data_IF_882476221202
#
_entry.id   IF_882476221202
#
_cell.length_a   1.000
_cell.length_b   1.000
_cell.length_c   1.000
_cell.angle_alpha   90.00
_cell.angle_beta   90.00
_cell.angle_gamma   90.00
#
_symmetry.space_group_name_H-M   'P 1'
#
loop_
_entity.id
_entity.type
_entity.pdbx_description
1 polymer ?
#
# COMPACT_ATOMS: atom_id res chain seq x y z
N UNK A 1 -9.52 -10.34 43.80
CA UNK A 1 -7.67 -10.04 43.65
C UNK A 1 -7.85 -10.17 42.09
N UNK A 2 -7.25 -8.48 41.66
CA UNK A 2 -7.19 -8.32 40.78
C UNK A 2 -5.77 -8.62 40.75
N UNK A 3 -5.41 -9.58 39.38
CA UNK A 3 -3.96 -9.88 39.19
C UNK A 3 -2.92 -8.30 38.64
N UNK A 4 -1.96 -8.27 39.29
CA UNK A 4 -1.22 -6.67 38.78
C UNK A 4 -0.45 -7.78 37.69
N UNK A 5 -0.55 -6.61 36.61
CA UNK A 5 -0.17 -7.13 35.12
C UNK A 5 0.74 -7.12 35.43
N UNK A 6 1.64 -8.74 34.89
CA UNK A 6 2.78 -8.77 34.73
C UNK A 6 3.99 -8.61 34.68
N UNK A 7 4.45 -7.11 34.08
CA UNK A 7 5.42 -5.94 34.23
C UNK A 7 4.93 -5.13 35.40
N UNK A 8 4.09 -5.26 36.69
CA UNK A 8 3.88 -4.23 37.51
C UNK A 8 5.49 -3.68 37.88
N UNK A 9 5.98 -2.39 37.36
CA UNK A 9 6.64 -1.79 38.36
C UNK A 9 6.30 -0.66 39.11
N UNK A 10 7.42 -1.34 40.56
CA UNK A 10 6.64 -0.11 41.95
C UNK A 10 7.74 1.21 41.44
N UNK A 11 8.84 1.19 41.53
CA UNK A 11 10.10 2.18 40.84
C UNK A 11 10.87 1.73 39.87
N UNK A 12 11.14 2.47 38.68
CA UNK A 12 11.92 2.39 37.42
C UNK A 12 13.21 3.60 37.85
N UNK A 13 14.21 2.71 37.38
CA UNK A 13 15.36 3.54 37.19
C UNK A 13 16.13 3.15 36.15
N UNK A 14 16.66 4.26 35.07
CA UNK A 14 17.70 4.35 34.19
C UNK A 14 18.80 4.74 34.85
N UNK A 15 20.00 3.29 34.68
CA UNK A 15 21.42 3.83 34.61
C UNK A 15 21.93 3.71 33.76
N UNK A 16 22.73 5.31 33.32
CA UNK A 16 23.92 4.83 32.10
C UNK A 16 24.42 4.06 32.31
N UNK A 17 25.34 3.55 31.41
CA UNK A 17 26.84 2.36 31.52
C UNK A 17 27.69 3.51 31.03
N UNK A 18 29.14 4.57 32.22
CA UNK A 18 29.43 5.13 31.41
C UNK A 18 31.05 4.38 31.37
N UNK A 19 32.16 5.36 30.25
CA UNK A 19 33.39 4.72 30.43
C UNK A 19 33.61 3.96 29.50
N UNK A 20 32.70 3.30 28.90
CA UNK A 20 33.24 2.78 27.63
C UNK A 20 34.01 3.11 26.53
N UNK A 21 34.60 2.13 25.64
CA UNK A 21 35.71 2.61 24.80
C UNK A 21 34.60 2.86 23.84
N UNK A 22 35.59 3.58 22.96
CA UNK A 22 35.83 3.43 21.60
C UNK A 22 35.60 1.97 20.85
N UNK A 23 34.98 1.46 20.08
CA UNK A 23 34.44 -0.26 19.76
C UNK A 23 35.17 0.08 18.33
N UNK A 24 35.73 -0.95 17.83
CA UNK A 24 36.40 -1.50 16.60
C UNK A 24 35.67 -2.96 16.19
N UNK A 25 36.27 -3.01 15.15
CA UNK A 25 35.44 -5.01 14.82
C UNK A 25 36.50 -5.82 15.45
N UNK A 26 36.03 -6.78 16.29
CA UNK A 26 35.98 -7.76 16.76
C UNK A 26 36.34 -7.53 18.31
N UNK A 27 36.25 -6.31 18.76
CA UNK A 27 36.32 -5.60 19.91
C UNK A 27 35.67 -6.53 21.18
N UNK A 28 35.54 -6.98 22.45
CA UNK A 28 34.56 -7.65 23.38
C UNK A 28 34.23 -6.56 23.88
N UNK A 29 33.09 -6.47 23.31
CA UNK A 29 31.76 -5.13 23.38
C UNK A 29 31.14 -6.47 25.05
N UNK A 30 31.15 -7.38 24.98
CA UNK A 30 30.54 -8.01 26.50
C UNK A 30 31.30 -8.04 27.39
N UNK A 31 32.56 -7.62 27.31
CA UNK A 31 33.72 -7.99 28.14
C UNK A 31 33.56 -6.45 28.95
N UNK A 32 33.35 -5.24 28.04
CA UNK A 32 33.88 -3.71 28.35
C UNK A 32 32.66 -3.94 29.05
N UNK A 33 31.01 -4.27 28.72
CA UNK A 33 29.98 -3.84 29.54
C UNK A 33 29.94 -4.23 30.85
N UNK A 34 30.31 -5.78 31.36
CA UNK A 34 30.32 -6.28 32.12
C UNK A 34 31.56 -5.53 33.16
N UNK A 35 33.01 -4.83 32.55
CA UNK A 35 33.75 -4.40 32.99
C UNK A 35 33.25 -3.10 33.80
N UNK A 36 32.49 -2.13 32.85
CA UNK A 36 31.88 -0.90 33.03
C UNK A 36 30.32 -0.97 34.30
N UNK A 37 29.40 -2.05 34.12
CA UNK A 37 29.18 -2.29 35.06
C UNK A 37 28.46 -3.42 35.77
N UNK A 38 29.58 -3.73 36.82
CA UNK A 38 29.91 -4.43 37.82
C UNK A 38 28.74 -4.67 38.69
N UNK A 39 27.79 -3.67 38.90
CA UNK A 39 26.79 -3.15 39.87
C UNK A 39 25.69 -4.27 39.09
N UNK A 40 25.67 -4.88 37.67
CA UNK A 40 24.54 -5.28 37.13
C UNK A 40 23.81 -6.37 38.06
N UNK A 41 22.33 -6.34 38.36
CA UNK A 41 21.54 -7.65 38.97
C UNK A 41 20.47 -8.37 38.37
N UNK A 42 20.40 -9.67 38.62
CA UNK A 42 19.24 -10.30 37.86
C UNK A 42 17.88 -9.61 38.10
N UNK A 43 17.46 -9.47 36.99
CA UNK A 43 16.16 -8.49 36.44
C UNK A 43 16.50 -7.34 36.33
N UNK A 44 17.40 -6.78 35.66
CA UNK A 44 17.76 -5.40 34.64
C UNK A 44 17.76 -5.88 33.43
N UNK A 45 17.30 -4.99 32.59
CA UNK A 45 17.56 -4.64 31.09
C UNK A 45 18.49 -3.98 30.27
N UNK A 46 19.63 -4.93 29.92
CA UNK A 46 21.05 -3.63 29.40
C UNK A 46 20.29 -3.45 27.81
N UNK A 47 20.68 -1.61 27.64
CA UNK A 47 19.71 -1.31 26.89
C UNK A 47 21.30 -0.71 26.02
N UNK A 48 21.46 -1.27 24.67
CA UNK A 48 22.53 -1.30 24.23
C UNK A 48 22.07 -0.78 22.90
N UNK A 49 22.90 0.56 22.21
CA UNK A 49 22.70 1.12 20.80
C UNK A 49 23.34 0.23 19.71
N UNK A 50 22.47 0.19 18.62
CA UNK A 50 23.07 -0.70 17.60
C UNK A 50 24.39 -0.31 17.27
N UNK A 51 24.40 0.88 17.20
CA UNK A 51 26.21 1.25 16.85
C UNK A 51 27.00 0.55 16.95
N UNK A 52 27.40 0.49 18.47
CA UNK A 52 28.59 0.04 19.21
C UNK A 52 28.61 -1.41 18.49
N UNK A 53 27.32 -2.28 18.65
CA UNK A 53 26.97 -3.79 18.21
C UNK A 53 27.43 -4.05 16.69
N UNK A 54 27.08 -2.84 15.96
CA UNK A 54 28.05 -2.65 14.65
C UNK A 54 29.19 -2.53 14.47
N UNK A 55 29.76 -1.55 15.11
CA UNK A 55 31.04 -1.23 15.12
C UNK A 55 31.97 -2.94 15.63
N UNK A 56 31.57 -3.46 16.43
CA UNK A 56 31.91 -4.67 17.22
C UNK A 56 32.10 -5.78 16.26
N UNK A 57 31.21 -5.89 15.26
CA UNK A 57 30.75 -6.60 14.37
C UNK A 57 30.96 -6.70 13.26
N UNK A 58 32.04 -5.75 13.16
CA UNK A 58 32.41 -4.92 11.75
C UNK A 58 31.26 -5.24 10.18
N UNK A 59 30.30 -4.30 10.87
CA UNK A 59 29.86 -3.62 10.02
C UNK A 59 29.77 -2.32 9.57
N UNK A 60 31.28 -1.88 9.62
CA UNK A 60 31.18 -0.73 9.31
C UNK A 60 32.18 -0.65 7.78
N UNK A 61 31.67 0.06 6.83
CA UNK A 61 32.01 -0.03 5.25
C UNK A 61 32.73 1.39 5.19
N UNK A 62 33.67 1.34 4.52
CA UNK A 62 34.91 2.50 3.84
C UNK A 62 34.24 3.31 2.80
N UNK A 63 34.08 4.16 2.99
CA UNK A 63 33.35 5.40 1.79
C UNK A 63 34.64 6.56 1.54
N UNK A 64 34.59 7.21 0.54
CA UNK A 64 35.29 8.48 0.39
C UNK A 64 35.03 9.57 1.21
N UNK A 65 35.94 9.89 1.59
CA UNK A 65 35.96 11.08 2.97
C UNK A 65 35.26 12.50 2.09
N UNK A 66 35.65 13.01 0.45
CA UNK A 66 34.68 13.95 -0.20
C UNK A 66 33.37 14.12 0.46
N UNK A 67 32.67 14.86 0.74
CA UNK A 67 31.11 15.18 1.26
C UNK A 67 30.20 15.02 0.57
N UNK A 68 30.33 14.71 -1.18
CA UNK A 68 29.83 14.53 -2.06
C UNK A 68 29.61 13.35 -2.48
N UNK A 69 30.91 12.44 -2.83
CA UNK A 69 31.37 11.13 -3.07
C UNK A 69 30.69 10.93 -1.91
N UNK A 70 30.64 10.82 -0.33
CA UNK A 70 30.29 10.17 0.58
C UNK A 70 28.85 10.09 0.54
N UNK A 71 28.26 11.27 0.33
CA UNK A 71 26.87 11.08 0.42
C UNK A 71 26.16 10.51 -0.90
N UNK A 72 27.07 10.00 -1.70
CA UNK A 72 27.02 9.15 -3.29
C UNK A 72 26.56 7.83 -2.66
N UNK A 73 27.86 7.73 -1.97
CA UNK A 73 28.16 6.16 -1.65
C UNK A 73 27.39 5.71 -0.52
N UNK A 74 26.41 6.86 0.44
CA UNK A 74 25.54 6.54 1.31
C UNK A 74 24.33 6.00 1.09
N UNK A 75 24.06 6.81 0.07
CA UNK A 75 22.91 6.63 -0.80
C UNK A 75 22.58 5.20 -1.58
N UNK A 76 24.03 4.71 -2.30
CA UNK A 76 23.94 3.05 -2.56
C UNK A 76 24.27 2.57 -1.36
N UNK A 77 24.29 2.62 -0.58
CA UNK A 77 24.26 1.46 0.59
C UNK A 77 23.10 1.87 1.42
N UNK A 78 21.94 2.48 1.14
CA UNK A 78 20.25 2.85 1.67
C UNK A 78 20.15 1.73 0.62
N UNK A 79 20.07 2.25 -0.90
CA UNK A 79 19.33 1.08 -1.63
C UNK A 79 19.96 -0.46 -1.73
N UNK A 80 21.01 -0.48 -1.09
CA UNK A 80 21.57 -2.20 -0.74
C UNK A 80 21.30 -2.72 0.24
N UNK A 81 20.91 -2.22 1.34
CA UNK A 81 20.03 -2.54 2.80
C UNK A 81 18.91 -2.44 3.03
N UNK A 82 18.04 -1.61 1.31
CA UNK A 82 16.46 -1.35 1.26
C UNK A 82 15.85 -2.75 0.66
N UNK A 83 15.02 -3.21 1.24
CA UNK A 83 14.14 -4.48 0.58
C UNK A 83 13.20 -3.77 0.00
N UNK A 84 12.81 -2.86 0.53
CA UNK A 84 11.28 -1.66 -0.41
C UNK A 84 11.79 -0.76 0.36
N UNK A 85 11.00 0.42 -0.66
CA UNK A 85 11.15 1.77 -0.57
C UNK A 85 9.73 2.27 -0.38
N UNK A 86 9.49 2.41 0.69
CA UNK A 86 7.85 3.10 0.95
C UNK A 86 7.44 4.04 0.74
N UNK A 87 8.56 5.13 0.99
CA UNK A 87 8.45 6.64 0.66
C UNK A 87 9.38 7.65 0.48
N UNK A 88 9.16 8.12 -1.01
CA UNK A 88 10.75 9.61 -0.88
C UNK A 88 9.73 10.83 -0.70
N UNK A 89 10.91 11.80 0.70
CA UNK A 89 10.53 13.03 0.64
C UNK A 89 11.62 13.76 0.66
N UNK A 90 12.26 14.44 -0.56
CA UNK A 90 13.61 15.10 -0.56
C UNK A 90 14.53 14.25 -0.54
N UNK A 91 15.23 14.50 0.70
CA UNK A 91 16.37 13.75 0.48
C UNK A 91 16.32 12.55 1.33
N UNK A 92 15.48 12.27 1.94
CA UNK A 92 15.16 10.93 2.63
C UNK A 92 14.27 10.12 2.27
N UNK A 93 14.42 8.90 2.31
CA UNK A 93 14.08 8.00 1.94
C UNK A 93 13.44 6.99 3.10
N UNK A 94 12.02 6.66 3.30
CA UNK A 94 11.38 5.80 3.74
C UNK A 94 11.82 4.07 3.41
N UNK A 95 12.22 3.46 4.08
CA UNK A 95 12.66 2.22 3.68
C UNK A 95 12.33 0.25 4.74
N UNK A 96 11.96 -0.24 4.06
CA UNK A 96 11.67 -1.67 4.66
C UNK A 96 13.62 -1.93 4.74
N UNK A 97 14.21 -2.77 5.77
CA UNK A 97 15.65 -2.91 5.52
C UNK A 97 15.76 -4.36 5.96
N UNK A 98 16.53 -5.15 6.00
CA UNK A 98 17.08 -6.29 5.45
C UNK A 98 16.48 -6.92 6.73
N UNK A 99 16.22 -6.59 8.01
CA UNK A 99 15.63 -6.98 9.44
C UNK A 99 14.40 -6.68 9.20
N UNK A 100 14.16 -6.50 8.23
CA UNK A 100 12.06 -6.16 8.18
C UNK A 100 12.09 -4.68 9.36
N UNK A 101 12.67 -3.86 9.59
CA UNK A 101 12.15 -2.42 10.59
C UNK A 101 12.43 -1.52 8.99
N UNK A 102 11.29 -0.80 9.40
CA UNK A 102 10.60 0.40 8.23
C UNK A 102 11.46 1.59 9.28
N UNK A 103 11.97 2.67 8.00
CA UNK A 103 13.02 3.04 8.77
C UNK A 103 13.71 4.14 8.17
N UNK A 104 14.11 5.46 8.82
CA UNK A 104 14.65 6.26 7.38
C UNK A 104 16.13 5.62 7.15
N UNK A 105 16.25 5.80 5.95
CA UNK A 105 17.79 5.53 5.19
C UNK A 105 18.31 3.94 5.61
N UNK A 106 17.43 2.77 5.34
CA UNK A 106 17.47 1.51 5.87
C UNK A 106 18.46 1.32 7.45
N UNK A 107 18.67 2.23 8.29
CA UNK A 107 19.45 2.54 9.34
C UNK A 107 20.87 2.35 8.90
N UNK A 108 21.30 3.16 7.79
CA UNK A 108 22.44 3.33 7.06
C UNK A 108 22.66 4.69 8.18
N UNK A 109 24.10 4.72 9.24
CA UNK A 109 24.19 5.82 9.43
C UNK A 109 25.75 5.61 9.69
N UNK A 110 26.34 7.48 9.18
CA UNK A 110 27.35 8.30 9.18
C UNK A 110 28.09 8.91 10.88
N UNK A 111 26.76 9.03 11.48
CA UNK A 111 26.96 9.62 12.70
C UNK A 111 27.48 8.78 13.96
N UNK A 112 28.89 9.46 14.50
CA UNK A 112 29.60 8.81 15.51
C UNK A 112 30.80 7.69 15.04
N UNK A 113 30.85 7.71 13.74
CA UNK A 113 32.13 6.89 12.93
C UNK A 113 33.11 8.00 12.45
N UNK A 114 34.21 7.11 11.84
CA UNK A 114 34.94 7.96 11.27
C UNK A 114 34.72 8.76 9.97
N UNK A 115 35.56 9.65 9.79
CA UNK A 115 34.73 10.51 8.86
C UNK A 115 34.90 9.56 7.00
N UNK A 116 35.47 8.65 6.85
CA UNK A 116 35.81 8.01 5.70
C UNK A 116 35.07 6.68 6.36
N UNK A 117 33.87 6.24 7.13
CA UNK A 117 33.15 5.13 7.65
C UNK A 117 31.33 5.60 7.54
N UNK A 118 30.94 4.23 7.17
CA UNK A 118 29.16 4.38 7.08
C UNK A 118 28.88 3.16 8.28
N UNK A 119 28.13 3.41 9.45
CA UNK A 119 27.96 1.92 9.87
C UNK A 119 26.53 1.59 8.92
N UNK A 120 26.42 -0.05 9.05
CA UNK A 120 25.28 -0.45 8.80
C UNK A 120 24.55 -1.33 10.01
N UNK A 121 23.05 -1.60 9.61
CA UNK A 121 22.71 -2.15 11.13
C UNK A 121 23.17 -3.66 11.62
N UNK A 122 23.37 -4.22 12.78
CA UNK A 122 23.54 -5.72 12.99
C UNK A 122 22.75 -6.70 11.87
N UNK A 123 23.91 -7.54 11.23
CA UNK A 123 23.10 -8.35 10.59
C UNK A 123 21.65 -9.14 11.06
N UNK A 124 22.20 -9.44 12.11
CA UNK A 124 20.86 -10.54 13.39
C UNK A 124 20.79 -9.55 14.83
N UNK A 125 20.15 -8.46 14.89
CA UNK A 125 20.19 -7.59 16.25
C UNK A 125 19.80 -8.74 17.58
N UNK A 126 18.54 -9.41 17.07
CA UNK A 126 18.46 -11.02 18.38
C UNK A 126 19.39 -11.64 18.67
N UNK A 127 20.24 -12.29 17.41
CA UNK A 127 21.23 -12.75 17.95
C UNK A 127 22.55 -11.86 18.77
N UNK A 128 22.31 -11.05 17.69
CA UNK A 128 23.21 -9.88 19.00
C UNK A 128 22.84 -9.82 20.43
N UNK A 129 21.93 -9.39 20.74
CA UNK A 129 21.26 -9.54 21.84
C UNK A 129 21.14 -10.99 23.10
N UNK A 130 20.86 -11.75 22.02
CA UNK A 130 21.38 -13.12 22.76
C UNK A 130 22.76 -13.19 23.08
N UNK A 131 23.44 -12.99 22.48
CA UNK A 131 25.04 -13.05 22.59
C UNK A 131 25.54 -12.38 23.63
N UNK A 132 24.96 -11.17 23.86
CA UNK A 132 24.96 -10.42 25.20
C UNK A 132 24.59 -10.73 26.46
N UNK A 133 23.17 -11.23 26.19
CA UNK A 133 23.13 -11.76 27.49
C UNK A 133 23.82 -12.77 27.73
N UNK A 134 23.84 -13.53 27.21
CA UNK A 134 24.57 -15.26 27.55
C UNK A 134 26.17 -14.77 28.16
N UNK A 135 27.03 -13.78 27.26
CA UNK A 135 27.99 -13.37 28.31
C UNK A 135 28.50 -12.37 28.99
N UNK A 136 27.20 -11.90 29.75
CA UNK A 136 26.79 -11.32 30.27
C UNK A 136 26.77 -12.28 32.02
N UNK A 137 26.26 -13.04 31.41
CA UNK A 137 25.75 -14.32 32.51
C UNK A 137 26.68 -15.36 32.92
N UNK A 138 27.61 -15.56 31.52
CA UNK A 138 28.91 -16.51 32.13
C UNK A 138 29.86 -15.38 32.84
N UNK A 139 29.98 -14.07 32.54
CA UNK A 139 30.97 -12.97 33.36
C UNK A 139 30.57 -12.61 34.90
N UNK A 140 29.11 -12.22 35.11
CA UNK A 140 28.57 -11.54 36.33
C UNK A 140 27.96 -12.52 37.38
N UNK A 141 27.67 -13.97 36.23
CA UNK A 141 26.36 -14.28 37.02
C UNK A 141 24.91 -14.38 37.16
N UNK A 142 24.73 -13.25 36.17
CA UNK A 142 23.53 -12.34 36.22
C UNK A 142 22.52 -12.79 35.34
N UNK A 143 21.27 -13.04 35.68
CA UNK A 143 20.12 -13.17 34.29
C UNK A 143 19.36 -11.99 34.46
N UNK A 144 20.19 -11.26 33.26
CA UNK A 144 19.25 -9.99 32.87
C UNK A 144 18.61 -10.05 30.94
N UNK A 145 18.39 -9.18 30.65
CA UNK A 145 17.22 -9.14 30.06
C UNK A 145 18.16 -7.79 28.96
N UNK A 146 18.44 -8.14 27.65
CA UNK A 146 19.36 -7.42 26.16
C UNK A 146 18.45 -6.60 25.59
N UNK A 147 18.36 -5.63 25.29
CA UNK A 147 18.00 -4.67 23.95
C UNK A 147 18.46 -4.03 23.25
N UNK A 148 18.95 -4.37 22.13
CA UNK A 148 19.57 -3.15 20.99
C UNK A 148 18.36 -2.63 20.69
N UNK A 149 18.69 -1.02 20.38
CA UNK A 149 18.38 -0.05 19.85
C UNK A 149 18.61 0.51 18.86
N UNK A 150 17.98 1.03 17.74
CA UNK A 150 18.13 2.17 16.69
C UNK A 150 17.36 2.93 16.91
N UNK A 151 17.66 4.60 16.54
CA UNK A 151 17.50 5.96 16.76
C UNK A 151 16.00 5.69 15.49
N UNK A 152 14.48 6.12 15.95
CA UNK A 152 13.88 6.49 14.48
C UNK A 152 13.32 7.40 14.83
N UNK A 153 12.48 8.07 13.46
CA UNK A 153 11.97 8.88 13.38
C UNK A 153 10.81 8.18 13.52
N UNK A 154 9.39 9.17 13.83
CA UNK A 154 7.96 8.54 13.99
C UNK A 154 6.65 9.46 13.07
N UNK A 155 5.86 8.49 12.76
CA UNK A 155 4.67 8.96 11.79
C UNK A 155 4.25 9.65 12.68
N UNK A 156 3.78 10.95 11.99
CA UNK A 156 2.87 11.98 12.42
C UNK A 156 3.50 13.04 13.56
N UNK A 157 4.34 12.83 14.14
CA UNK A 157 4.88 13.34 15.07
C UNK A 157 6.65 14.16 15.16
N UNK A 158 6.96 14.95 15.41
CA UNK A 158 8.09 15.62 15.39
C UNK A 158 9.41 14.80 16.14
N UNK A 159 10.26 14.51 16.32
CA UNK A 159 11.47 14.09 16.67
C UNK A 159 11.23 12.76 16.98
N UNK A 160 12.59 12.11 17.36
CA UNK A 160 13.38 10.57 17.10
C UNK A 160 13.06 10.19 18.06
N UNK A 161 12.96 8.91 18.75
CA UNK A 161 12.97 7.68 20.04
C UNK A 161 13.62 6.87 19.37
N UNK A 162 13.98 5.65 20.98
CA UNK A 162 15.11 4.86 20.28
C UNK A 162 13.90 3.47 20.17
N UNK A 163 14.00 2.76 19.65
CA UNK A 163 13.30 1.65 18.99
C UNK A 163 14.17 0.51 19.47
N UNK A 164 13.43 -0.64 19.96
CA UNK A 164 14.02 -1.74 19.82
C UNK A 164 14.10 -2.77 18.25
N UNK A 165 15.16 -3.32 17.91
CA UNK A 165 15.52 -3.84 16.95
C UNK A 165 16.29 -4.98 17.52
N UNK A 166 17.04 -5.51 18.24
CA UNK A 166 16.91 -6.78 18.64
C UNK A 166 16.53 -6.75 19.98
N UNK A 167 16.11 -7.97 20.80
CA UNK A 167 16.02 -8.41 22.26
C UNK A 167 16.13 -9.68 22.62
N UNK A 168 16.75 -10.20 23.97
CA UNK A 168 16.48 -11.24 24.33
C UNK A 168 16.37 -11.10 25.89
N UNK A 169 15.08 -12.27 25.98
CA UNK A 169 15.35 -12.34 28.19
C UNK A 169 14.20 -11.82 28.65
N UNK A 170 13.60 -10.80 27.51
CA UNK A 170 12.11 -10.27 27.91
C UNK A 170 10.97 -10.57 26.61
N UNK A 171 9.78 -10.63 27.49
CA UNK A 171 8.84 -10.49 26.42
C UNK A 171 8.69 -8.75 25.71
N UNK A 172 8.40 -9.12 24.66
CA UNK A 172 8.44 -7.47 23.97
C UNK A 172 7.22 -7.00 23.68
N UNK A 173 6.26 -7.24 23.91
CA UNK A 173 4.26 -7.56 23.30
C UNK A 173 4.01 -7.67 24.74
N UNK A 174 3.31 -6.73 25.49
CA UNK A 174 2.23 -7.15 26.36
C UNK A 174 1.13 -7.08 26.17
N UNK A 175 0.00 -8.05 25.53
CA UNK A 175 -1.38 -8.20 25.75
C UNK A 175 -2.50 -7.99 26.21
N UNK A 176 -3.11 -7.02 26.26
CA UNK A 176 -4.61 -7.16 27.25
C UNK A 176 -5.63 -7.94 26.97
N UNK A 177 -5.84 -8.70 25.83
CA UNK A 177 -6.62 -9.01 24.97
C UNK A 177 -7.74 -10.00 25.62
N UNK A 178 -8.64 -9.79 25.78
CA UNK A 178 -9.69 -10.67 27.05
C UNK A 178 -9.51 -10.21 28.58
N UNK A 179 -8.51 -9.11 28.62
CA UNK A 179 -8.84 -8.53 30.04
C UNK A 179 -9.92 -7.62 29.90
N UNK A 180 -10.49 -7.45 31.46
CA UNK A 180 -11.61 -6.29 31.34
C UNK A 180 -11.23 -4.97 32.34
N UNK A 181 -11.38 -4.04 31.70
CA UNK A 181 -11.54 -2.80 32.48
C UNK A 181 -11.72 -2.65 33.92
N UNK A 182 -11.70 -1.79 34.47
CA UNK A 182 -12.26 -1.39 36.12
C UNK A 182 -13.81 -1.11 35.55
N UNK A 183 -14.56 -1.24 34.49
CA UNK A 183 -15.64 -0.83 33.69
C UNK A 183 -16.60 -1.78 34.03
N UNK A 184 -15.64 -3.39 33.07
CA UNK A 184 -16.15 -4.55 32.62
C UNK A 184 -15.95 -4.19 31.41
N UNK A 185 -15.89 -3.75 30.59
CA UNK A 185 -15.36 -2.77 29.35
C UNK A 185 -13.77 -4.62 28.96
N UNK A 186 -14.53 -5.56 28.02
CA UNK A 186 -13.34 -5.88 27.23
C UNK A 186 -12.48 -5.25 26.83
N UNK A 187 -11.38 -5.68 26.77
CA UNK A 187 -9.64 -4.86 26.21
C UNK A 187 -9.26 -5.94 24.84
N UNK A 188 -9.79 -5.37 23.45
CA UNK A 188 -9.63 -6.45 22.06
C UNK A 188 -8.92 -6.27 21.44
N UNK A 189 -7.75 -5.30 21.59
CA UNK A 189 -7.13 -4.65 20.63
C UNK A 189 -5.50 -3.75 21.55
N UNK A 190 -5.34 -3.89 22.97
CA UNK A 190 -4.21 -3.38 23.87
C UNK A 190 -3.46 -3.80 23.87
N UNK A 191 -2.34 -3.43 23.04
CA UNK A 191 -1.23 -4.03 23.26
C UNK A 191 0.09 -2.53 23.42
N UNK A 192 1.21 -2.79 24.69
CA UNK A 192 2.01 -2.74 24.90
C UNK A 192 3.32 -3.19 24.36
N UNK A 193 4.17 -1.96 23.68
CA UNK A 193 5.24 -2.59 22.59
C UNK A 193 6.22 -2.34 23.64
N UNK A 194 6.53 -3.19 25.27
CA UNK A 194 7.41 -2.97 26.40
C UNK A 194 8.72 -2.74 25.92
N UNK A 195 9.35 -3.50 24.92
CA UNK A 195 10.91 -3.51 24.40
C UNK A 195 11.24 -1.75 23.54
N UNK A 196 10.31 -1.08 23.44
CA UNK A 196 10.10 -0.12 22.40
C UNK A 196 10.01 0.97 23.58
N UNK A 197 9.04 0.83 24.74
CA UNK A 197 9.24 2.06 26.00
C UNK A 197 10.48 2.17 27.23
N UNK A 198 10.70 0.76 26.87
CA UNK A 198 12.59 0.56 27.44
C UNK A 198 13.72 0.97 27.06
N UNK A 199 13.45 0.96 25.69
CA UNK A 199 14.68 1.20 24.22
C UNK A 199 13.96 3.26 25.09
N UNK A 200 13.20 3.53 24.32
CA UNK A 200 12.56 5.15 24.74
C UNK A 200 13.23 6.16 26.06
N UNK A 201 12.64 5.21 26.99
CA UNK A 201 13.38 5.58 28.11
C UNK A 201 14.42 5.40 28.54
N UNK A 202 16.07 4.15 28.22
CA UNK A 202 17.02 4.49 28.48
C UNK A 202 17.92 5.64 27.19
N UNK A 203 17.22 5.94 25.94
CA UNK A 203 17.62 7.11 25.68
C UNK A 203 17.61 8.20 26.10
N UNK A 204 17.08 8.37 27.22
CA UNK A 204 16.90 9.90 28.01
C UNK A 204 17.99 10.03 28.54
N UNK A 205 18.71 9.00 28.95
CA UNK A 205 20.37 8.51 29.22
C UNK A 205 21.41 8.57 28.75
N UNK A 206 21.24 7.58 28.03
CA UNK A 206 22.61 7.89 26.67
C UNK A 206 22.29 9.06 26.06
N UNK A 207 21.61 9.92 25.34
CA UNK A 207 21.43 11.14 24.50
C UNK A 207 22.65 10.96 23.33
N UNK A 208 22.70 11.53 22.76
CA UNK A 208 23.66 11.83 21.59
C UNK A 208 24.84 11.96 21.50
N UNK A 209 25.37 12.67 22.92
CA UNK A 209 26.73 13.16 22.53
C UNK A 209 27.80 13.05 23.86
N UNK A 210 27.01 12.58 24.68
CA UNK A 210 27.84 11.75 25.76
C UNK A 210 28.80 10.86 25.75
N UNK A 211 28.90 10.17 24.93
CA UNK A 211 29.23 8.99 24.36
C UNK A 211 28.73 7.77 25.61
N UNK A 212 27.74 7.81 26.16
CA UNK A 212 27.20 6.92 26.72
C UNK A 212 26.30 5.77 26.10
N UNK A 213 26.65 4.59 25.11
CA UNK A 213 26.13 3.63 24.27
C UNK A 213 25.08 2.88 24.88
N UNK A 214 25.27 2.73 26.45
CA UNK A 214 24.48 1.29 27.06
C UNK A 214 24.04 2.25 28.00
N UNK A 215 22.67 1.68 29.08
CA UNK A 215 21.95 1.92 29.82
C UNK A 215 21.23 0.78 30.10
N UNK A 216 21.05 0.38 31.91
CA UNK A 216 20.34 -0.28 32.35
C UNK A 216 18.82 0.24 33.04
N UNK A 217 17.73 -0.28 33.04
CA UNK A 217 16.72 0.01 33.38
C UNK A 217 16.49 -1.70 34.11
N UNK A 218 16.51 -0.99 35.45
CA UNK A 218 16.10 -1.92 36.84
C UNK A 218 14.79 -1.60 37.19
N UNK A 219 14.15 -2.48 37.52
CA UNK A 219 12.77 -2.11 39.08
C UNK A 219 11.87 -2.89 38.05
N UNK A 220 11.65 -3.41 36.78
CA UNK A 220 10.54 -4.39 36.39
C UNK A 220 10.63 -5.63 36.76
N UNK A 221 9.31 -6.64 36.41
CA UNK A 221 9.23 -7.69 36.50
C UNK A 221 9.26 -8.75 35.19
N UNK A 222 10.66 -9.13 35.09
CA UNK A 222 11.03 -9.69 33.57
C UNK A 222 9.98 -10.90 33.54
N UNK A 223 9.60 -11.00 32.58
CA UNK A 223 8.63 -12.33 31.59
C UNK A 223 9.68 -12.52 30.37
N UNK A 224 10.33 -13.94 30.13
CA UNK A 224 10.85 -14.53 29.57
C UNK A 224 10.39 -15.60 28.63
N UNK A 225 9.27 -15.33 27.59
CA UNK A 225 8.79 -16.33 26.79
C UNK A 225 9.25 -16.42 25.36
N UNK A 226 10.24 -15.95 25.38
CA UNK A 226 11.56 -16.35 23.79
C UNK A 226 11.08 -15.53 22.60
N UNK A 227 9.83 -14.29 22.98
CA UNK A 227 10.07 -13.27 22.06
C UNK A 227 11.09 -12.69 21.92
N UNK A 228 10.97 -11.75 20.53
CA UNK A 228 12.34 -11.07 19.94
C UNK A 228 11.83 -9.96 19.85
N UNK A 229 12.86 -9.00 19.18
CA UNK A 229 12.31 -7.77 18.49
C UNK A 229 11.40 -7.53 17.14
N UNK A 230 11.77 -8.90 16.67
CA UNK A 230 11.08 -9.19 15.17
C UNK A 230 9.56 -9.19 15.12
N UNK A 231 8.57 -9.64 16.59
CA UNK A 231 7.69 -9.57 16.50
C UNK A 231 6.99 -8.23 16.78
N UNK A 232 7.69 -7.04 17.19
CA UNK A 232 7.29 -5.42 16.51
C UNK A 232 6.98 -5.07 15.94
N UNK A 233 7.69 -5.96 14.74
CA UNK A 233 7.69 -5.20 12.80
C UNK A 233 6.12 -6.05 12.43
N UNK A 234 5.09 -4.88 12.27
CA UNK A 234 4.09 -5.58 11.63
C UNK A 234 4.14 -6.21 10.38
N UNK A 235 3.90 -7.34 9.79
CA UNK A 235 3.50 -7.53 8.67
C UNK A 235 3.24 -6.28 7.16
N UNK A 236 3.45 -6.41 6.61
CA UNK A 236 3.41 -5.28 5.36
C UNK A 236 1.97 -5.48 4.85
N UNK A 237 1.18 -6.88 5.03
CA UNK A 237 -0.10 -7.20 4.36
C UNK A 237 -0.95 -6.32 5.34
N UNK A 238 -0.31 -6.08 6.91
CA UNK A 238 -1.10 -5.58 8.23
C UNK A 238 -1.05 -4.48 7.81
N UNK A 239 0.33 -3.17 7.13
CA UNK A 239 0.52 -2.15 7.62
C UNK A 239 -0.43 -1.11 6.46
N UNK A 240 -0.96 -0.03 7.02
CA UNK A 240 -1.86 0.59 6.61
C UNK A 240 -0.96 1.59 6.21
N UNK A 241 0.37 1.78 6.42
CA UNK A 241 1.57 2.92 5.58
C UNK A 241 2.36 1.92 5.21
N UNK A 242 2.44 0.94 4.54
CA UNK A 242 3.19 0.28 3.52
C UNK A 242 3.30 1.05 2.75
N UNK A 243 2.81 2.29 1.98
CA UNK A 243 3.23 2.77 0.90
C UNK A 243 3.29 4.65 1.21
N UNK A 244 4.41 5.17 0.72
CA UNK A 244 4.17 6.59 0.66
C UNK A 244 3.31 7.38 -0.16
N UNK A 245 2.52 8.42 0.16
CA UNK A 245 1.30 8.95 -0.74
C UNK A 245 1.89 9.42 -1.92
N UNK A 246 2.94 9.66 -2.33
CA UNK A 246 3.44 9.74 -4.00
C UNK A 246 3.26 8.28 -4.47
N UNK A 247 3.97 7.16 -3.89
CA UNK A 247 4.19 5.69 -4.25
C UNK A 247 2.78 5.41 -4.55
N UNK A 248 1.62 5.43 -3.60
CA UNK A 248 0.29 5.05 -3.52
C UNK A 248 -0.41 5.37 -4.71
N UNK A 249 0.12 6.96 -5.00
CA UNK A 249 -0.76 7.28 -6.17
C UNK A 249 -0.16 7.18 -7.49
N UNK A 250 1.21 7.03 -7.44
CA UNK A 250 1.82 6.03 -8.57
C UNK A 250 1.25 4.66 -9.09
N UNK A 251 1.39 4.17 -8.11
CA UNK A 251 0.74 2.74 -8.14
C UNK A 251 -0.39 2.68 -8.82
N UNK A 252 -1.86 3.43 -8.12
CA UNK A 252 -3.51 3.82 -8.39
C UNK A 252 -3.39 3.77 -9.95
N UNK A 253 -2.26 4.86 -10.73
CA UNK A 253 -1.89 5.38 -11.60
C UNK A 253 -2.00 4.07 -12.75
N UNK A 254 -0.63 3.28 -12.70
CA UNK A 254 -0.57 2.58 -13.12
C UNK A 254 -1.52 1.25 -13.32
N UNK A 255 -2.51 1.16 -12.33
CA UNK A 255 -3.26 -0.24 -12.00
C UNK A 255 -4.95 0.18 -12.59
N UNK A 256 -5.01 1.51 -12.57
CA UNK A 256 -6.54 2.43 -13.10
C UNK A 256 -7.02 1.61 -14.28
N UNK A 257 -5.99 1.50 -15.16
CA UNK A 257 -6.53 0.46 -16.44
C UNK A 257 -6.29 -1.10 -16.37
N UNK A 258 -5.80 -1.58 -15.50
CA UNK A 258 -5.46 -3.41 -15.14
C UNK A 258 -6.71 -3.68 -14.18
N UNK A 259 -7.34 -2.41 -13.58
CA UNK A 259 -8.52 -3.18 -12.10
C UNK A 259 -9.89 -3.05 -12.61
N UNK A 260 -10.03 -2.60 -14.01
CA UNK A 260 -10.98 -2.65 -15.27
C UNK A 260 -11.56 -3.67 -15.74
N UNK A 261 -12.82 -4.63 -15.18
CA UNK A 261 -12.99 -5.76 -16.14
C UNK A 261 -14.58 -5.63 -16.11
N UNK A 262 -14.93 -6.26 -17.42
CA UNK A 262 -16.60 -6.54 -17.42
C UNK A 262 -17.22 -7.01 -16.36
N UNK A 263 -18.13 -6.57 -15.63
CA UNK A 263 -18.85 -6.86 -14.41
C UNK A 263 -19.85 -7.02 -15.20
N UNK A 264 -20.65 -8.53 -14.75
CA UNK A 264 -22.24 -8.91 -15.16
C UNK A 264 -23.04 -9.06 -14.41
N UNK A 265 -22.78 -9.21 -12.90
CA UNK A 265 -23.47 -9.37 -11.87
C UNK A 265 -23.30 -7.63 -10.57
N UNK A 266 -24.04 -7.39 -10.29
CA UNK A 266 -24.44 -6.48 -9.62
C UNK A 266 -25.22 -6.52 -8.28
N UNK A 267 -24.55 -5.77 -7.20
CA UNK A 267 -25.75 -5.74 -6.09
C UNK A 267 -26.82 -4.58 -6.08
N UNK A 268 -27.65 -4.74 -5.26
CA UNK A 268 -29.01 -3.87 -5.30
C UNK A 268 -29.12 -2.52 -4.85
N UNK A 269 -27.28 -2.03 -4.13
CA UNK A 269 -26.78 -1.13 -3.64
C UNK A 269 -27.14 0.08 -4.76
N UNK A 270 -27.33 1.21 -4.45
CA UNK A 270 -27.42 2.49 -5.29
C UNK A 270 -25.79 2.71 -5.73
N UNK A 271 -26.31 3.13 -6.87
CA UNK A 271 -24.55 4.13 -7.27
C UNK A 271 -25.05 5.14 -7.03
N UNK A 272 -23.31 5.63 -5.94
CA UNK A 272 -23.46 7.48 -6.16
C UNK A 272 -23.50 8.55 -7.34
N UNK A 273 -24.80 8.90 -7.93
CA UNK A 273 -24.77 9.42 -8.98
C UNK A 273 -23.44 10.64 -8.68
N UNK A 274 -23.21 11.22 -8.03
CA UNK A 274 -21.83 12.28 -8.79
C UNK A 274 -20.98 11.14 -8.87
N UNK A 275 -20.20 10.09 -8.77
CA UNK A 275 -19.39 9.27 -8.72
C UNK A 275 -19.62 8.64 -10.23
N UNK A 276 -20.90 8.69 -10.79
CA UNK A 276 -21.13 8.39 -12.30
C UNK A 276 -20.84 9.63 -12.90
N UNK A 277 -21.19 10.70 -12.68
CA UNK A 277 -21.17 11.82 -13.49
C UNK A 277 -19.57 12.36 -13.74
N UNK A 278 -18.67 12.39 -12.00
CA UNK A 278 -16.92 11.91 -12.00
C UNK A 278 -16.54 11.46 -13.44
N UNK A 279 -16.97 10.16 -13.49
CA UNK A 279 -16.88 9.06 -14.29
C UNK A 279 -17.16 9.47 -15.73
N UNK A 280 -18.48 10.17 -16.27
CA UNK A 280 -18.95 10.36 -17.36
C UNK A 280 -18.14 11.77 -18.13
N UNK A 281 -17.53 12.64 -16.75
CA UNK A 281 -16.78 13.82 -16.94
C UNK A 281 -15.18 13.24 -17.72
N UNK A 282 -14.63 12.37 -16.49
CA UNK A 282 -13.28 12.16 -17.45
C UNK A 282 -13.57 11.24 -18.70
N UNK A 283 -14.67 10.75 -18.96
CA UNK A 283 -14.66 9.60 -20.69
C UNK A 283 -15.09 10.82 -21.55
N UNK A 284 -15.54 12.11 -20.96
CA UNK A 284 -15.36 13.49 -21.89
C UNK A 284 -14.10 14.12 -22.48
N UNK A 285 -13.37 13.53 -21.60
CA UNK A 285 -11.74 14.35 -22.07
C UNK A 285 -11.04 13.67 -23.10
N UNK A 286 -11.37 12.18 -23.84
CA UNK A 286 -11.14 11.87 -24.51
C UNK A 286 -10.47 12.30 -25.93
N UNK A 287 -9.55 12.10 -26.20
CA UNK A 287 -9.02 12.35 -27.36
C UNK A 287 -10.04 12.43 -28.58
N UNK A 288 -10.34 13.81 -29.77
CA UNK A 288 -11.08 13.07 -30.92
C UNK A 288 -10.60 14.77 -31.93
N UNK A 289 -10.78 14.09 -33.11
CA UNK A 289 -10.40 14.83 -34.30
C UNK A 289 -10.80 16.37 -34.25
N UNK A 290 -10.04 16.76 -34.87
CA UNK A 290 -10.52 18.71 -35.28
C UNK A 290 -11.01 19.47 -34.10
N UNK A 291 -10.16 18.59 -32.64
CA UNK A 291 -10.60 19.48 -31.32
C UNK A 291 -12.40 19.57 -31.71
N UNK A 292 -13.07 18.19 -31.59
CA UNK A 292 -14.17 18.39 -31.82
C UNK A 292 -14.60 18.13 -30.52
N UNK A 293 -16.33 17.79 -30.03
CA UNK A 293 -16.32 17.07 -29.17
C UNK A 293 -17.41 16.15 -29.51
N UNK A 294 -17.21 14.77 -29.92
CA UNK A 294 -18.09 14.26 -30.76
C UNK A 294 -19.09 12.92 -29.98
N UNK A 295 -18.38 13.15 -28.56
CA UNK A 295 -19.62 12.15 -28.45
C UNK A 295 -20.69 12.32 -27.20
N UNK A 296 -21.22 11.78 -26.81
CA UNK A 296 -22.59 12.20 -25.63
C UNK A 296 -23.08 10.60 -25.08
N UNK A 297 -23.05 10.76 -23.57
CA UNK A 297 -23.59 10.19 -23.34
C UNK A 297 -24.55 10.57 -22.13
N UNK A 298 -26.22 9.25 -22.66
CA UNK A 298 -27.42 9.38 -22.55
C UNK A 298 -27.42 8.67 -20.88
N UNK A 299 -27.71 9.09 -20.03
CA UNK A 299 -28.30 8.49 -18.32
C UNK A 299 -29.20 7.93 -18.27
N UNK A 300 -29.96 6.94 -18.70
CA UNK A 300 -30.87 6.46 -18.20
C UNK A 300 -31.63 6.46 -16.70
N UNK A 301 -32.24 6.98 -16.30
CA UNK A 301 -32.50 7.24 -15.04
C UNK A 301 -33.87 6.75 -14.68
N UNK A 302 -34.98 6.73 -15.99
CA UNK A 302 -36.61 6.83 -15.92
C UNK A 302 -36.09 5.03 -16.54
N UNK A 303 -36.24 4.30 -15.31
CA UNK A 303 -36.69 2.73 -15.22
C UNK A 303 -37.90 2.48 -16.34
N UNK A 304 -38.66 3.16 -16.58
CA UNK A 304 -40.36 2.78 -17.28
C UNK A 304 -39.69 3.06 -18.79
N UNK A 305 -38.79 3.78 -19.18
CA UNK A 305 -38.13 4.39 -20.47
C UNK A 305 -37.01 3.29 -21.04
N UNK A 306 -36.21 3.30 -19.74
CA UNK A 306 -35.28 2.24 -20.00
C UNK A 306 -36.00 0.59 -20.42
N UNK A 307 -37.01 0.12 -19.33
CA UNK A 307 -37.54 -1.03 -19.67
C UNK A 307 -37.83 -1.22 -21.35
N UNK A 308 -39.05 -0.23 -21.08
CA UNK A 308 -39.19 0.00 -23.08
C UNK A 308 -38.15 -0.11 -23.90
N UNK A 309 -37.24 0.39 -23.84
CA UNK A 309 -36.24 0.37 -24.85
C UNK A 309 -35.84 -0.81 -24.72
N UNK A 310 -35.06 -1.22 -23.68
CA UNK A 310 -34.63 -2.28 -23.66
C UNK A 310 -35.50 -3.86 -24.34
N UNK A 311 -36.30 -3.93 -24.12
CA UNK A 311 -37.63 -4.72 -24.67
C UNK A 311 -38.14 -4.72 -26.11
N UNK A 312 -37.79 -3.24 -26.80
CA UNK A 312 -37.89 -2.77 -27.95
C UNK A 312 -36.77 -3.92 -28.62
N UNK A 313 -35.87 -3.28 -28.58
CA UNK A 313 -34.18 -3.77 -28.79
C UNK A 313 -34.68 -5.12 -28.64
N UNK A 314 -34.86 -6.37 -27.67
CA UNK A 314 -34.84 -7.60 -27.96
C UNK A 314 -35.81 -7.65 -28.35
N UNK A 315 -37.24 -7.47 -29.18
CA UNK A 315 -38.10 -7.41 -29.90
C UNK A 315 -37.21 -7.11 -31.48
N UNK A 316 -36.97 -6.24 -31.97
CA UNK A 316 -36.04 -6.32 -32.67
C UNK A 316 -35.24 -7.13 -33.42
N UNK A 317 -33.81 -7.44 -31.72
CA UNK A 317 -32.73 -8.80 -32.21
C UNK A 317 -33.48 -9.81 -32.08
N UNK A 318 -35.11 -10.41 -31.85
CA UNK A 318 -35.60 -11.64 -32.13
C UNK A 318 -36.11 -11.79 -33.54
N UNK A 319 -36.83 -10.61 -33.96
CA UNK A 319 -36.85 -10.52 -35.81
C UNK A 319 -35.29 -10.85 -36.48
N UNK A 320 -34.42 -10.59 -36.18
CA UNK A 320 -33.05 -10.83 -36.69
C UNK A 320 -33.01 -12.09 -36.70
N UNK A 321 -32.94 -12.63 -35.47
CA UNK A 321 -32.44 -14.08 -35.55
C UNK A 321 -33.32 -15.17 -36.13
N UNK A 322 -34.93 -14.53 -35.90
CA UNK A 322 -35.84 -15.71 -36.41
C UNK A 322 -35.78 -15.27 -38.61
N UNK A 323 -35.42 -14.11 -38.49
CA UNK A 323 -34.87 -13.99 -40.15
C UNK A 323 -33.67 -15.08 -40.54
N UNK A 324 -32.97 -15.26 -39.69
CA UNK A 324 -31.73 -15.56 -39.80
C UNK A 324 -31.89 -17.64 -39.37
N UNK A 325 -33.31 -17.78 -39.07
CA UNK A 325 -33.77 -19.05 -39.56
C UNK A 325 -33.49 -20.11 -37.94
N UNK A 326 -33.14 -19.12 -37.05
CA UNK A 326 -32.96 -19.66 -35.65
C UNK A 326 -34.31 -20.40 -34.78
N UNK A 327 -34.04 -21.19 -34.00
CA UNK A 327 -35.31 -21.24 -33.43
C UNK A 327 -35.66 -21.07 -32.40
N UNK A 328 -36.89 -21.15 -31.90
CA UNK A 328 -37.54 -20.24 -30.67
C UNK A 328 -36.38 -20.62 -29.05
N UNK A 329 -35.72 -21.72 -29.09
CA UNK A 329 -35.37 -21.45 -28.11
C UNK A 329 -33.91 -21.46 -28.12
N UNK A 330 -33.40 -21.60 -29.18
CA UNK A 330 -32.32 -20.79 -29.42
C UNK A 330 -32.30 -19.07 -29.58
N UNK A 331 -33.31 -18.76 -30.06
CA UNK A 331 -33.74 -17.27 -29.82
C UNK A 331 -33.06 -16.81 -28.03
N UNK A 332 -34.40 -17.77 -27.69
CA UNK A 332 -34.79 -17.53 -25.97
C UNK A 332 -32.76 -17.76 -25.14
N UNK A 333 -32.44 -18.81 -25.47
CA UNK A 333 -31.06 -18.52 -24.82
C UNK A 333 -30.08 -17.32 -25.29
N UNK A 334 -29.79 -16.65 -26.32
CA UNK A 334 -29.20 -15.70 -26.96
C UNK A 334 -29.58 -14.27 -26.40
N UNK A 335 -31.08 -14.05 -25.77
CA UNK A 335 -31.75 -13.50 -26.07
C UNK A 335 -31.70 -12.72 -24.48
N UNK A 336 -31.25 -13.50 -23.86
CA UNK A 336 -31.08 -14.06 -22.39
C UNK A 336 -30.00 -13.30 -22.03
N UNK A 337 -28.59 -13.10 -22.90
CA UNK A 337 -27.54 -12.65 -22.23
C UNK A 337 -27.55 -10.92 -22.16
N UNK A 338 -28.76 -10.70 -22.50
CA UNK A 338 -29.45 -9.28 -22.58
C UNK A 338 -29.70 -8.80 -20.68
N UNK A 339 -30.27 -9.85 -20.41
CA UNK A 339 -31.28 -9.82 -19.12
C UNK A 339 -30.32 -8.81 -18.27
N UNK A 340 -28.59 -8.82 -18.31
CA UNK A 340 -27.97 -7.96 -17.14
C UNK A 340 -28.03 -6.66 -17.54
N UNK A 341 -28.70 -5.79 -18.51
CA UNK A 341 -28.92 -4.73 -18.78
C UNK A 341 -30.20 -4.14 -18.17
N UNK A 342 -31.33 -5.45 -18.33
CA UNK A 342 -32.37 -4.94 -17.28
C UNK A 342 -32.37 -4.88 -15.68
N UNK A 343 -31.34 -5.88 -15.39
CA UNK A 343 -30.62 -6.17 -13.53
C UNK A 343 -29.82 -5.12 -13.46
N UNK A 344 -29.06 -4.70 -13.89
CA UNK A 344 -27.63 -3.54 -13.70
C UNK A 344 -29.18 -2.24 -12.99
N UNK A 345 -28.66 -1.77 -11.57
CA UNK A 345 -28.89 -0.70 -10.91
C UNK A 345 -29.10 0.94 -11.82
N UNK A 346 -27.67 1.01 -12.50
CA UNK A 346 -27.50 2.61 -13.64
C UNK A 346 -27.28 1.70 -15.39
N UNK A 347 -27.79 2.73 -16.15
CA UNK A 347 -27.62 1.87 -17.18
C UNK A 347 -27.35 3.51 -18.26
N UNK A 348 -26.19 3.55 -18.89
CA UNK A 348 -25.75 4.86 -19.76
C UNK A 348 -24.98 4.20 -20.99
N UNK A 349 -25.95 5.16 -21.98
CA UNK A 349 -25.55 4.75 -23.28
C UNK A 349 -24.71 5.97 -24.13
N UNK A 350 -23.37 5.49 -24.71
CA UNK A 350 -22.96 6.42 -25.58
C UNK A 350 -23.35 6.41 -26.57
N UNK A 351 -23.15 7.54 -27.27
CA UNK A 351 -23.15 8.12 -28.93
C UNK A 351 -22.34 8.79 -29.07
N UNK A 352 -21.96 8.56 -30.78
CA UNK A 352 -21.08 9.78 -31.52
C UNK A 352 -21.91 10.16 -32.54
N UNK A 353 -21.60 11.43 -32.41
CA UNK A 353 -21.81 12.62 -33.18
C UNK A 353 -21.02 13.12 -33.96
N UNK A 354 -21.49 12.93 -35.22
CA UNK A 354 -20.15 13.82 -36.69
C UNK A 354 -20.16 14.92 -36.32
N UNK A 355 -20.62 16.30 -35.21
CA UNK A 355 -20.47 17.19 -35.47
C UNK A 355 -19.23 17.52 -36.16
N UNK A 356 -18.75 19.05 -36.81
CA UNK A 356 -17.32 18.99 -36.85
C UNK A 356 -16.22 17.82 -38.05
N UNK A 357 -17.05 16.90 -38.66
CA UNK A 357 -16.54 16.38 -39.11
C UNK A 357 -16.47 16.80 -40.81
N UNK A 358 -15.38 16.71 -41.33
CA UNK A 358 -15.03 17.23 -42.76
C UNK A 358 -15.68 16.41 -43.78
N UNK A 359 -15.99 16.83 -44.95
CA UNK A 359 -16.70 16.41 -45.90
C UNK A 359 -15.60 16.35 -47.00
N UNK A 360 -15.29 15.14 -47.49
CA UNK A 360 -14.02 15.30 -48.46
C UNK A 360 -15.10 14.66 -50.03
N UNK A 361 -14.17 15.26 -51.15
CA UNK A 361 -15.00 15.03 -52.30
C UNK A 361 -14.85 13.37 -53.08
N UNK A 362 -14.06 13.11 -52.16
CA UNK A 362 -13.82 11.37 -52.35
C UNK A 362 -14.63 10.55 -51.43
N UNK A 363 -14.97 9.09 -51.70
CA UNK A 363 -15.22 8.13 -50.71
C UNK A 363 -14.15 7.63 -49.59
N UNK A 364 -13.14 7.88 -49.90
CA UNK A 364 -11.92 6.86 -49.74
C UNK A 364 -11.87 7.87 -48.01
N UNK A 365 -11.43 9.34 -48.28
CA UNK A 365 -10.94 10.11 -47.12
C UNK A 365 -12.31 10.56 -46.17
N UNK A 366 -13.47 10.13 -46.90
CA UNK A 366 -14.72 9.94 -45.95
C UNK A 366 -14.81 8.88 -45.27
N UNK A 367 -14.37 7.67 -45.45
CA UNK A 367 -14.58 6.53 -44.73
C UNK A 367 -12.97 6.81 -43.15
N UNK A 368 -12.29 7.33 -44.06
CA UNK A 368 -10.62 7.77 -43.30
C UNK A 368 -11.35 8.88 -41.67
N UNK A 369 -11.91 9.69 -42.40
CA UNK A 369 -13.21 10.25 -41.59
C UNK A 369 -13.92 9.95 -40.57
N UNK A 370 -14.98 8.74 -41.44
CA UNK A 370 -15.47 8.16 -40.08
C UNK A 370 -14.71 7.46 -38.98
N UNK A 371 -13.80 6.88 -39.88
CA UNK A 371 -12.72 5.94 -38.80
C UNK A 371 -12.00 6.50 -37.60
N UNK A 372 -11.74 7.92 -37.74
CA UNK A 372 -11.26 8.77 -37.16
C UNK A 372 -11.80 9.07 -35.65
N UNK A 373 -13.42 9.35 -35.83
CA UNK A 373 -14.34 9.51 -35.56
C UNK A 373 -14.77 8.61 -34.14
N UNK A 374 -15.10 7.03 -35.24
CA UNK A 374 -15.46 6.19 -34.53
C UNK A 374 -14.25 5.85 -33.11
N UNK A 375 -12.91 5.70 -33.71
CA UNK A 375 -11.98 5.60 -32.73
C UNK A 375 -12.01 6.44 -31.33
N UNK A 376 -12.08 7.74 -31.68
CA UNK A 376 -12.86 8.56 -30.53
C UNK A 376 -13.73 8.07 -29.76
N UNK A 377 -15.11 7.83 -30.18
CA UNK A 377 -15.90 7.09 -29.82
C UNK A 377 -15.41 6.04 -28.60
N UNK A 378 -14.63 5.05 -29.40
CA UNK A 378 -13.98 3.88 -28.41
C UNK A 378 -13.21 4.60 -27.61
N UNK A 379 -12.06 5.34 -27.89
CA UNK A 379 -11.45 5.85 -26.51
C UNK A 379 -12.18 6.52 -25.39
N UNK A 380 -13.42 7.16 -25.67
CA UNK A 380 -14.51 7.87 -24.80
C UNK A 380 -15.03 6.65 -23.62
N UNK A 381 -15.83 5.72 -24.57
CA UNK A 381 -16.22 4.18 -24.30
C UNK A 381 -15.06 3.69 -23.00
N UNK A 382 -13.82 3.62 -23.59
CA UNK A 382 -12.62 2.99 -22.40
C UNK A 382 -12.89 4.15 -21.17
N UNK A 383 -12.55 5.40 -21.62
CA UNK A 383 -12.22 6.11 -20.66
C UNK A 383 -13.55 6.24 -19.51
N UNK A 384 -14.75 6.17 -20.18
CA UNK A 384 -16.06 5.71 -19.03
C UNK A 384 -15.97 4.64 -18.22
N UNK A 385 -15.11 3.04 -19.00
CA UNK A 385 -15.45 2.09 -18.20
C UNK A 385 -13.83 1.94 -17.01
N UNK A 386 -12.87 2.59 -17.63
CA UNK A 386 -11.90 2.83 -16.36
C UNK A 386 -12.03 3.57 -15.44
N UNK A 387 -12.73 5.19 -15.68
CA UNK A 387 -13.01 6.03 -14.62
C UNK A 387 -14.39 5.23 -13.65
N UNK A 388 -14.65 4.45 -14.03
CA UNK A 388 -16.19 3.53 -13.70
C UNK A 388 -15.52 2.45 -12.51
N UNK A 389 -13.77 2.15 -13.30
CA UNK A 389 -13.50 1.23 -12.18
C UNK A 389 -12.88 2.12 -11.16
N UNK A 390 -12.17 2.91 -11.15
CA UNK A 390 -11.53 3.70 -10.35
C UNK A 390 -12.16 4.08 -9.31
N UNK A 391 -13.92 4.10 -9.49
CA UNK A 391 -14.19 5.07 -8.37
C UNK A 391 -15.18 3.57 -7.51
N UNK A 392 -14.41 2.65 -7.87
CA UNK A 392 -15.24 1.36 -7.35
C UNK A 392 -16.20 0.24 -7.54
N UNK A 393 -16.85 1.35 -8.89
CA UNK A 393 -18.39 0.67 -10.14
C UNK A 393 -17.26 -0.36 -10.69
N UNK A 394 -18.58 -1.42 -10.90
CA UNK A 394 -18.29 -2.60 -12.01
C UNK A 394 -19.34 -2.15 -13.16
N UNK A 395 -18.29 -2.54 -14.32
CA UNK A 395 -19.01 -2.08 -15.52
C UNK A 395 -19.37 -3.44 -16.70
N UNK A 396 -19.99 -3.03 -17.70
CA UNK A 396 -19.84 -4.15 -18.85
C UNK A 396 -20.57 -3.15 -19.83
N UNK A 397 -19.73 -3.28 -21.06
CA UNK A 397 -20.20 -2.81 -22.15
C UNK A 397 -20.85 -3.80 -23.22
N UNK A 398 -21.68 -3.36 -24.18
CA UNK A 398 -22.59 -4.52 -24.59
C UNK A 398 -22.98 -3.71 -26.20
N UNK A 399 -22.51 -4.13 -26.97
CA UNK A 399 -22.57 -3.74 -28.21
C UNK A 399 -24.45 -3.55 -28.93
N UNK A 400 -25.25 -3.76 -28.25
CA UNK A 400 -27.04 -4.09 -28.36
C UNK A 400 -27.02 -2.67 -29.07
N UNK A 401 -27.18 -1.93 -28.63
CA UNK A 401 -28.32 -0.40 -29.20
C UNK A 401 -27.15 -0.33 -30.81
N UNK A 402 -25.87 -0.86 -30.97
CA UNK A 402 -25.12 -0.66 -32.51
C UNK A 402 -26.31 -1.43 -33.76
N UNK A 403 -26.80 -2.15 -32.95
CA UNK A 403 -27.58 -3.31 -33.44
C UNK A 403 -29.02 -2.66 -33.71
N UNK A 404 -29.60 -1.68 -32.90
CA UNK A 404 -31.17 -1.44 -32.81
C UNK A 404 -30.91 0.32 -33.41
N UNK A 405 -30.00 1.09 -33.65
CA UNK A 405 -30.03 2.03 -33.97
C UNK A 405 -31.35 3.02 -33.80
N UNK A 406 -32.44 2.39 -34.72
CA UNK A 406 -33.36 3.51 -35.54
C UNK A 406 -34.24 3.52 -33.81
N UNK A 407 -33.97 1.73 -33.30
CA UNK A 407 -35.67 1.35 -32.43
C UNK A 407 -35.04 2.57 -30.99
N UNK A 408 -33.52 2.53 -30.54
CA UNK A 408 -33.05 3.71 -29.48
C UNK A 408 -32.74 5.20 -30.20
N UNK A 409 -33.02 5.55 -31.26
CA UNK A 409 -33.08 7.13 -31.82
C UNK A 409 -34.80 7.51 -31.65
N UNK A 410 -35.56 6.63 -32.25
CA UNK A 410 -37.17 6.82 -32.10
C UNK A 410 -37.22 6.32 -30.70
N UNK A 411 -37.19 5.82 -29.22
CA UNK A 411 -37.59 5.69 -28.17
C UNK A 411 -36.87 6.89 -27.77
N UNK A 412 -35.84 7.24 -27.55
CA UNK A 412 -35.16 8.57 -27.11
C UNK A 412 -35.42 9.48 -27.56
N UNK A 413 -36.14 9.83 -28.49
CA UNK A 413 -35.77 11.04 -29.82
C UNK A 413 -34.92 11.95 -29.38
N UNK A 414 -33.67 11.03 -30.05
CA UNK A 414 -32.96 11.38 -30.30
C UNK A 414 -32.84 11.93 -32.21
N UNK A 415 -32.06 12.97 -32.53
CA UNK A 415 -31.28 13.14 -34.05
C UNK A 415 -31.09 12.05 -35.11
N UNK A 416 -31.24 11.61 -35.79
CA UNK A 416 -31.01 10.90 -37.27
C UNK A 416 -29.29 10.43 -37.22
N UNK A 417 -28.84 11.57 -36.77
CA UNK A 417 -27.39 11.39 -37.00
C UNK A 417 -26.58 11.26 -35.54
N UNK A 418 -27.33 10.65 -34.64
CA UNK A 418 -26.98 10.41 -33.65
C UNK A 418 -26.52 9.07 -33.21
N UNK A 419 -25.11 8.33 -33.38
CA UNK A 419 -24.79 6.80 -33.48
C UNK A 419 -24.81 6.04 -32.42
N UNK A 420 -25.36 5.21 -32.02
CA UNK A 420 -25.11 4.38 -31.02
C UNK A 420 -24.01 3.63 -30.94
N UNK A 421 -23.35 3.64 -29.56
CA UNK A 421 -22.05 2.95 -29.13
C UNK A 421 -22.06 1.90 -28.24
N UNK A 422 -22.90 1.41 -28.28
CA UNK A 422 -23.51 0.30 -27.40
C UNK A 422 -23.86 0.77 -25.93
N UNK A 423 -24.04 -0.12 -25.33
CA UNK A 423 -25.12 0.65 -23.40
C UNK A 423 -24.28 0.15 -22.74
N UNK A 424 -23.85 0.60 -21.57
CA UNK A 424 -23.10 0.21 -20.25
C UNK A 424 -23.97 0.28 -19.67
N UNK A 425 -23.50 -1.22 -18.91
CA UNK A 425 -24.41 -1.74 -17.06
C UNK A 425 -23.13 -1.28 -16.23
N UNK A 426 -23.83 -0.82 -15.60
CA UNK A 426 -23.04 0.06 -13.98
C UNK A 426 -23.64 -0.36 -12.73
N UNK A 427 -22.93 -0.42 -11.58
CA UNK A 427 -23.76 -1.06 -10.34
C UNK A 427 -21.94 -1.66 -9.36
N UNK A 428 -22.56 -1.86 -8.14
CA UNK A 428 -21.74 -2.34 -7.71
C UNK A 428 -21.26 -3.89 -7.78
N UNK A 429 -19.66 -4.44 -7.94
CA UNK A 429 -19.95 -5.84 -8.23
C UNK A 429 -20.32 -6.57 -7.54
N UNK A 430 -21.09 -7.87 -7.58
CA UNK A 430 -21.65 -8.82 -6.61
C UNK A 430 -20.39 -9.40 -5.88
N UNK A 431 -19.04 -9.70 -7.12
CA UNK A 431 -17.83 -10.75 -6.32
C UNK A 431 -17.04 -9.48 -5.69
N UNK A 432 -17.00 -8.33 -5.13
CA UNK A 432 -16.23 -7.51 -4.76
C UNK A 432 -15.49 -7.07 -5.72
N UNK A 433 -14.53 -5.87 -5.03
CA UNK A 433 -13.14 -5.22 -5.76
C UNK A 433 -12.37 -6.23 -6.46
N UNK A 434 -12.29 -5.66 -7.55
CA UNK A 434 -10.93 -6.80 -8.70
C UNK A 434 -9.81 -6.39 -8.18
N UNK A 435 -8.52 -7.27 -7.95
CA UNK A 435 -7.22 -7.31 -8.17
C UNK A 435 -7.20 -6.68 -9.51
N UNK A 436 -6.01 -6.16 -9.72
CA UNK A 436 -5.15 -5.75 -10.74
C UNK A 436 -4.95 -6.96 -11.60
N UNK A 437 -5.00 -6.63 -13.10
CA UNK A 437 -4.43 -8.08 -14.36
C UNK A 437 -3.19 -7.72 -14.44
N UNK A 438 -2.20 -8.50 -15.00
CA UNK A 438 -1.34 -8.65 -15.66
C UNK A 438 -1.02 -8.50 -16.70
N UNK A 439 -0.04 -6.94 -16.78
CA UNK A 439 -0.14 -6.40 -18.47
C UNK A 439 0.15 -7.92 -19.46
N UNK A 440 -0.49 -7.56 -20.56
CA UNK A 440 0.22 -8.35 -21.70
C UNK A 440 0.75 -7.47 -22.85
N UNK A 441 1.90 -8.17 -23.25
CA UNK A 441 2.31 -7.66 -24.48
C UNK A 441 2.66 -8.44 -26.00
N UNK A 442 1.95 -9.40 -25.49
CA UNK A 442 1.65 -10.43 -26.82
C UNK A 442 1.00 -9.79 -28.01
N UNK A 443 1.17 -8.72 -28.41
CA UNK A 443 0.64 -7.96 -29.06
C UNK A 443 1.32 -6.83 -30.02
N UNK A 444 2.66 -6.25 -29.32
CA UNK A 444 4.17 -5.87 -29.35
C UNK A 444 4.56 -6.30 -30.34
N UNK A 445 4.75 -5.57 -31.67
CA UNK A 445 5.92 -6.23 -32.47
C UNK A 445 6.96 -4.91 -32.10
N UNK A 446 8.04 -5.13 -32.23
CA UNK A 446 9.46 -4.27 -32.40
C UNK A 446 9.87 -4.78 -33.42
N UNK A 447 10.61 -3.81 -34.14
CA UNK A 447 10.63 -3.69 -35.54
C UNK A 447 12.11 -2.68 -35.66
#
# INVERSE_FOLDING_TARGET
MLRKPDHSAGRLEVIPVEGLPEFRPGDDLTGAIAGGARWLRSGDVVVVTSKIVSKAEGRLVRVPADPGERDAARRRLVEEEAVHVLARFGKTMITQNRIGVVQAASGVDGSNVAGDEIALLPADPDASALALRNGLRERLGVEVAVIVTDTMGRAWRVGQTDAAIGSSGIKVLHSYQGQYDEQGNELQVTEIAVADELAAAADLVKGKVGAVPVAVVRGMSLVDDGSTARELVRPVEEDMFRLGTAEAIAQGRREAVLVRRSVRHFTADPVDPEALRRSVGAALTAPAPHHTRPVRFVWLRDRGLRTKLLEAMRESWRADLRADAFTDEQIARRTSRGDMLFDAPELVLPFLLPDGAHTYPDPRRNACERTMFTVAGGAAVQGLLVALAAEGLGSCWVGSTIFAADVVRELLQLPADWQPLGAVAIGHPADGPAAPREPRTEGLLER
#
